data_IF_860210349210
#
_entry.id   IF_860210349210
#
_cell.length_a   1.000
_cell.length_b   1.000
_cell.length_c   1.000
_cell.angle_alpha   90.00
_cell.angle_beta   90.00
_cell.angle_gamma   90.00
#
_symmetry.space_group_name_H-M   'P 1'
#
loop_
_entity.id
_entity.type
_entity.pdbx_description
1 polymer ?
#
# COMPACT_ATOMS: atom_id res chain seq x y z
N UNK A 1 18.02 -23.84 -26.62
CA UNK A 1 18.12 -22.78 -26.17
C UNK A 1 19.52 -22.76 -25.04
N UNK A 2 20.32 -21.67 -25.36
CA UNK A 2 21.35 -21.12 -24.54
C UNK A 2 20.60 -20.58 -23.55
N UNK A 3 20.79 -21.19 -22.16
CA UNK A 3 20.62 -20.00 -20.81
C UNK A 3 21.82 -18.96 -21.41
N UNK A 4 21.09 -18.17 -20.83
CA UNK A 4 22.36 -16.90 -20.87
C UNK A 4 22.37 -16.87 -19.05
N UNK A 5 23.77 -16.51 -18.43
CA UNK A 5 23.35 -16.51 -16.98
C UNK A 5 23.10 -15.15 -16.49
N UNK A 6 21.60 -15.33 -16.39
CA UNK A 6 21.00 -14.05 -15.92
C UNK A 6 20.96 -14.07 -14.30
N UNK A 7 21.66 -13.01 -14.12
CA UNK A 7 21.41 -12.93 -12.64
C UNK A 7 20.40 -12.10 -12.34
N UNK A 8 20.07 -13.62 -11.78
CA UNK A 8 18.56 -13.10 -11.01
C UNK A 8 18.25 -12.47 -9.81
N UNK A 9 17.68 -11.52 -9.25
CA UNK A 9 17.69 -10.92 -8.17
C UNK A 9 16.82 -11.79 -7.20
N UNK A 10 17.55 -12.11 -5.90
CA UNK A 10 16.99 -13.04 -4.68
C UNK A 10 17.01 -12.38 -3.45
N UNK A 11 17.07 -10.88 -3.55
CA UNK A 11 16.48 -10.19 -2.14
C UNK A 11 15.38 -10.29 -2.01
N UNK A 12 14.33 -10.55 -0.82
CA UNK A 12 13.82 -9.87 -0.07
C UNK A 12 12.55 -9.72 -1.35
N UNK A 13 13.22 -8.38 -1.25
CA UNK A 13 11.94 -7.25 -1.98
C UNK A 13 12.06 -7.90 -3.11
N UNK A 14 12.79 -8.23 -3.99
CA UNK A 14 12.86 -8.45 -5.72
C UNK A 14 11.60 -10.16 -5.22
N UNK A 15 12.09 -10.92 -4.58
CA UNK A 15 11.04 -12.34 -4.31
C UNK A 15 9.72 -11.78 -3.60
N UNK A 16 9.10 -10.54 -2.85
CA UNK A 16 7.88 -10.48 -2.80
C UNK A 16 7.54 -9.56 -4.20
N UNK A 17 7.82 -8.93 -4.89
CA UNK A 17 7.47 -7.92 -5.58
C UNK A 17 7.12 -9.25 -6.98
N UNK A 18 8.02 -10.03 -7.00
CA UNK A 18 7.15 -11.39 -7.93
C UNK A 18 6.46 -12.11 -7.64
N UNK A 19 5.73 -11.98 -6.53
CA UNK A 19 4.74 -12.64 -5.72
C UNK A 19 3.92 -12.00 -5.58
N UNK A 20 4.00 -10.93 -5.79
CA UNK A 20 2.63 -9.43 -5.89
C UNK A 20 2.73 -9.27 -6.89
N UNK A 21 3.41 -9.42 -7.95
CA UNK A 21 3.17 -9.28 -9.66
C UNK A 21 2.15 -10.31 -9.97
N UNK A 22 2.67 -11.63 -9.98
CA UNK A 22 2.25 -13.36 -9.82
C UNK A 22 0.53 -13.35 -9.35
N UNK A 23 0.95 -12.22 -8.11
CA UNK A 23 -1.30 -12.37 -7.82
C UNK A 23 -1.80 -11.88 -8.88
N UNK A 24 -1.48 -10.78 -9.33
CA UNK A 24 -2.45 -10.04 -10.66
C UNK A 24 -2.56 -11.20 -11.75
N UNK A 25 -1.43 -11.38 -12.24
CA UNK A 25 -1.74 -11.96 -13.52
C UNK A 25 -2.58 -13.20 -13.49
N UNK A 26 -2.64 -13.41 -14.87
CA UNK A 26 -3.84 -14.31 -15.28
C UNK A 26 -3.08 -15.04 -16.65
N UNK A 27 -1.89 -15.84 -16.50
CA UNK A 27 -0.88 -16.88 -17.03
C UNK A 27 -1.50 -17.78 -17.88
N UNK A 28 -3.02 -18.08 -17.75
CA UNK A 28 -3.89 -18.07 -18.73
C UNK A 28 -4.20 -17.30 -19.97
N UNK A 29 -3.82 -16.55 -19.99
CA UNK A 29 -3.81 -15.80 -21.27
C UNK A 29 -3.38 -15.16 -22.34
N UNK A 30 -3.43 -15.02 -23.34
CA UNK A 30 -2.14 -14.90 -24.02
C UNK A 30 -1.99 -13.26 -24.10
N UNK A 31 -0.76 -12.89 -23.65
CA UNK A 31 -0.35 -11.39 -23.63
C UNK A 31 -0.48 -10.68 -24.89
N UNK A 32 -0.57 -11.16 -26.21
CA UNK A 32 -0.64 -10.74 -27.47
C UNK A 32 -1.81 -10.17 -27.89
N UNK A 33 -2.69 -11.10 -27.10
CA UNK A 33 -4.13 -10.93 -27.44
C UNK A 33 -4.83 -9.82 -26.46
N UNK A 34 -4.61 -10.21 -25.09
CA UNK A 34 -5.31 -9.41 -24.11
C UNK A 34 -4.47 -8.69 -23.16
N UNK A 35 -3.37 -7.91 -23.27
CA UNK A 35 -2.05 -8.08 -21.92
C UNK A 35 -3.28 -7.27 -20.63
N UNK A 36 -4.52 -6.62 -21.10
CA UNK A 36 -4.17 -6.35 -19.34
C UNK A 36 -5.38 -7.56 -18.74
N UNK A 37 -5.95 -8.57 -19.91
CA UNK A 37 -6.75 -9.70 -19.38
C UNK A 37 -5.42 -10.89 -17.93
N UNK A 38 -3.95 -10.69 -18.81
CA UNK A 38 -2.89 -11.35 -18.84
C UNK A 38 -1.97 -10.69 -17.76
N UNK A 39 -2.22 -9.45 -17.20
CA UNK A 39 -1.76 -8.96 -16.58
C UNK A 39 -2.23 -8.32 -15.29
N UNK A 40 -3.72 -8.88 -15.33
CA UNK A 40 -4.30 -8.27 -14.30
C UNK A 40 -5.78 -8.86 -14.14
N UNK A 41 -5.96 -9.95 -14.70
CA UNK A 41 -7.16 -11.35 -15.24
C UNK A 41 -7.97 -11.48 -13.74
N UNK A 42 -6.66 -11.45 -13.02
CA UNK A 42 -6.50 -12.39 -11.29
C UNK A 42 -6.28 -10.95 -10.70
N UNK A 43 -6.62 -9.53 -10.64
CA UNK A 43 -6.67 -8.97 -9.66
C UNK A 43 -7.96 -8.73 -9.76
N UNK A 44 -8.47 -9.33 -7.94
CA UNK A 44 -9.58 -9.05 -7.63
C UNK A 44 -9.89 -7.89 -6.63
N UNK A 45 -10.38 -7.32 -6.35
CA UNK A 45 -10.62 -6.10 -5.54
C UNK A 45 -11.04 -6.09 -4.44
N UNK A 46 -11.42 -7.69 -4.09
CA UNK A 46 -11.74 -8.41 -2.80
C UNK A 46 -10.54 -8.61 -2.05
N UNK A 47 -9.61 -8.89 -2.76
CA UNK A 47 -8.38 -9.59 -2.24
C UNK A 47 -7.46 -8.62 -1.46
N UNK A 48 -8.32 -7.67 -0.59
CA UNK A 48 -7.60 -6.82 0.08
C UNK A 48 -6.26 -5.81 0.11
N UNK A 49 -6.09 -5.55 -1.25
CA UNK A 49 -5.31 -4.61 -1.91
C UNK A 49 -6.07 -3.66 -2.78
N UNK A 50 -6.76 -2.98 -2.40
CA UNK A 50 -7.23 -1.94 -2.08
C UNK A 50 -6.45 -0.79 -1.49
N UNK A 51 -4.81 -0.62 -2.79
CA UNK A 51 -4.16 0.23 -2.07
C UNK A 51 -4.67 1.64 -2.67
N UNK A 52 -5.83 1.74 -1.40
CA UNK A 52 -6.07 3.17 -1.78
C UNK A 52 -4.89 3.67 -0.34
N UNK A 53 -3.73 4.21 -1.34
CA UNK A 53 -3.03 4.98 -0.89
C UNK A 53 -3.49 5.92 -0.20
N UNK A 54 -4.89 6.86 -0.06
CA UNK A 54 -4.90 7.41 0.44
C UNK A 54 -5.34 7.26 2.24
N UNK A 55 -6.32 5.72 2.53
CA UNK A 55 -6.46 5.41 3.30
C UNK A 55 -4.93 4.87 3.97
N UNK A 56 -4.29 4.45 3.04
CA UNK A 56 -2.52 4.09 4.47
C UNK A 56 -1.86 5.47 4.57
N UNK A 57 -2.03 6.14 3.98
CA UNK A 57 -1.43 7.45 4.10
C UNK A 57 -1.82 8.52 5.41
N UNK A 58 -3.72 8.08 5.26
CA UNK A 58 -4.28 8.37 6.34
C UNK A 58 -4.31 7.78 7.85
N UNK A 59 -3.60 6.52 7.83
CA UNK A 59 -3.49 5.48 8.73
C UNK A 59 -2.38 5.38 9.43
N UNK A 60 -1.05 5.89 8.57
CA UNK A 60 -0.06 6.74 8.76
C UNK A 60 0.01 7.77 9.52
N UNK A 61 -0.45 9.10 9.29
CA UNK A 61 -0.54 9.88 9.74
C UNK A 61 -1.45 10.09 10.88
N UNK A 62 -2.48 9.20 10.95
CA UNK A 62 -2.90 9.50 12.71
C UNK A 62 -2.50 8.52 13.38
N UNK A 63 -1.28 7.06 13.16
CA UNK A 63 0.01 6.55 14.07
C UNK A 63 0.33 7.88 14.35
N UNK A 64 0.93 8.53 13.33
CA UNK A 64 1.91 9.83 13.96
C UNK A 64 1.20 10.93 14.85
N UNK A 65 0.17 10.75 14.84
CA UNK A 65 -0.68 12.18 15.67
C UNK A 65 -0.88 11.41 17.09
N UNK A 66 -1.64 10.39 16.65
CA UNK A 66 -2.14 9.19 18.24
C UNK A 66 -0.66 9.40 19.44
N UNK A 67 0.75 8.87 18.76
CA UNK A 67 1.70 8.59 19.17
C UNK A 67 2.11 9.98 20.04
N UNK A 68 3.06 9.59 21.09
CA UNK A 68 3.81 10.63 21.83
C UNK A 68 4.60 11.42 21.10
N UNK A 69 4.60 12.01 20.09
CA UNK A 69 5.34 12.56 19.25
C UNK A 69 6.06 13.70 20.50
N UNK A 70 7.85 13.46 20.28
CA UNK A 70 8.05 14.53 20.97
C UNK A 70 8.81 15.27 19.62
N UNK A 71 8.43 16.41 19.26
CA UNK A 71 8.45 17.59 18.50
C UNK A 71 8.59 18.97 19.37
N UNK A 72 9.78 19.44 18.69
CA UNK A 72 10.21 21.29 19.17
C UNK A 72 9.38 21.97 17.71
N UNK A 73 8.46 21.58 16.73
CA UNK A 73 8.02 21.92 15.61
C UNK A 73 6.73 22.28 16.24
N UNK A 74 6.45 23.79 16.23
CA UNK A 74 5.06 24.82 16.16
C UNK A 74 3.72 24.22 15.29
N UNK A 75 4.21 23.81 14.17
CA UNK A 75 3.40 24.00 13.10
C UNK A 75 2.68 21.77 13.54
N UNK A 76 3.54 21.26 13.86
CA UNK A 76 2.94 19.73 14.20
C UNK A 76 2.67 19.80 15.71
N UNK A 77 2.90 20.55 16.38
CA UNK A 77 2.07 20.21 17.89
C UNK A 77 0.50 20.83 17.49
N UNK A 78 0.29 22.31 16.61
CA UNK A 78 -1.04 22.65 16.16
C UNK A 78 -1.84 21.45 15.56
N UNK A 79 -0.78 20.92 14.50
CA UNK A 79 -1.70 19.71 13.58
C UNK A 79 -2.17 19.15 14.87
N UNK A 80 -1.69 18.28 15.33
CA UNK A 80 -2.01 16.92 16.75
C UNK A 80 -2.77 17.68 17.81
N UNK A 81 -2.83 18.95 18.40
CA UNK A 81 -3.73 19.25 18.94
C UNK A 81 -5.45 20.06 18.04
N UNK A 82 -5.09 19.88 16.61
CA UNK A 82 -6.57 20.30 15.95
C UNK A 82 -7.19 18.56 15.77
N UNK A 83 -6.16 17.16 15.33
CA UNK A 83 -6.25 16.50 15.26
C UNK A 83 -7.28 15.66 16.67
N UNK A 84 -6.67 15.57 17.35
CA UNK A 84 -7.06 15.69 19.26
C UNK A 84 -8.69 15.92 19.12
N UNK A 85 -8.80 17.49 18.66
CA UNK A 85 -9.52 18.27 19.15
C UNK A 85 -11.26 17.58 18.09
N UNK A 86 -10.96 17.62 17.05
CA UNK A 86 -11.93 16.87 16.24
C UNK A 86 -11.98 15.38 16.35
N UNK A 87 -11.20 14.40 16.98
CA UNK A 87 -11.35 13.22 17.23
C UNK A 87 -12.26 12.98 18.21
N UNK A 88 -12.07 13.85 19.20
CA UNK A 88 -12.69 13.98 20.39
C UNK A 88 -14.10 14.00 19.96
N UNK A 89 -14.75 15.49 19.40
CA UNK A 89 -15.86 16.10 19.18
C UNK A 89 -16.72 14.68 18.75
N UNK A 90 -16.18 13.57 17.84
CA UNK A 90 -16.76 12.52 17.61
C UNK A 90 -17.12 11.33 18.29
N UNK A 91 -16.52 11.43 19.62
CA UNK A 91 -16.89 10.73 20.82
C UNK A 91 -17.42 11.03 21.48
N UNK A 92 -18.26 12.03 21.56
CA UNK A 92 -19.49 13.21 22.74
C UNK A 92 -20.46 13.08 21.85
N UNK A 93 -20.89 12.43 20.89
CA UNK A 93 -22.06 12.12 20.21
C UNK A 93 -22.83 10.82 20.56
N UNK A 94 -22.13 9.79 21.38
CA UNK A 94 -22.44 8.30 21.26
C UNK A 94 -22.27 8.23 23.01
#
# INVERSE_FOLDING_TARGET
MKRENVDVCLSKECIKLDKQIKSYMNESLNPCIDFYQFACGNYNDDLNFNYNLEMEIKLQIQKLLLNNLFTTSKAVKQTKMFYEACSNFDAEFF
#
